data_IF_308316285307
#
_entry.id   IF_308316285307
#
_cell.length_a   1.000
_cell.length_b   1.000
_cell.length_c   1.000
_cell.angle_alpha   90.00
_cell.angle_beta   90.00
_cell.angle_gamma   90.00
#
_symmetry.space_group_name_H-M   'P 1'
#
loop_
_entity.id
_entity.type
_entity.pdbx_description
1 polymer ?
#
# COMPACT_ATOMS: atom_id res chain seq x y z
N UNK A 1 -7.36 1.41 5.41
CA UNK A 1 -6.82 2.76 4.52
C UNK A 1 -5.85 3.41 5.36
N UNK A 2 -5.01 4.23 4.52
CA UNK A 2 -4.51 5.03 5.10
C UNK A 2 -4.15 5.99 3.97
N UNK A 3 -4.01 7.56 4.33
CA UNK A 3 -3.84 8.57 3.67
C UNK A 3 -2.01 9.00 4.01
N UNK A 4 -1.72 9.60 2.68
CA UNK A 4 -0.08 9.66 2.63
C UNK A 4 0.66 10.38 1.78
N UNK A 5 1.56 11.24 1.18
CA UNK A 5 2.32 11.67 0.10
C UNK A 5 2.77 10.24 -0.16
N UNK A 6 2.89 9.04 -1.14
CA UNK A 6 3.56 7.56 -1.05
C UNK A 6 4.18 8.09 -2.55
N UNK A 7 4.24 9.07 -3.42
CA UNK A 7 5.04 8.94 -4.83
C UNK A 7 6.08 10.62 -4.39
N UNK A 8 5.61 11.36 -3.50
CA UNK A 8 6.64 11.88 -3.31
C UNK A 8 6.51 13.41 -4.51
N UNK A 9 4.96 13.93 -4.88
CA UNK A 9 4.82 15.20 -5.29
C UNK A 9 4.12 16.38 -4.10
N UNK A 10 3.74 16.10 -2.83
CA UNK A 10 3.59 16.54 -1.91
C UNK A 10 1.83 16.45 -2.07
N UNK A 11 0.98 15.40 -2.76
CA UNK A 11 -0.01 15.67 -2.83
C UNK A 11 -0.96 14.51 -1.98
N UNK A 12 -1.72 14.06 -1.03
CA UNK A 12 -1.92 12.97 -0.03
C UNK A 12 -2.95 12.16 -1.34
N UNK A 13 -2.00 10.88 -1.35
CA UNK A 13 -2.30 9.64 -1.94
C UNK A 13 -3.33 8.50 -0.78
N UNK A 14 -3.79 7.53 -1.23
CA UNK A 14 -4.70 6.91 -0.81
C UNK A 14 -4.12 5.19 -0.76
N UNK A 15 -3.76 4.46 0.27
CA UNK A 15 -4.12 3.19 -0.03
C UNK A 15 -4.81 2.41 0.73
N UNK A 16 -5.49 1.81 0.33
CA UNK A 16 -6.51 0.85 0.66
C UNK A 16 -6.07 -1.19 0.36
N UNK A 17 -6.30 -1.56 2.00
CA UNK A 17 -6.54 -3.08 1.79
C UNK A 17 -7.22 -3.77 1.88
N UNK A 18 -7.47 -4.73 0.30
CA UNK A 18 -8.42 -4.97 -0.47
C UNK A 18 -8.80 -6.39 0.38
N UNK A 19 -9.69 -7.09 1.86
CA UNK A 19 -9.02 -8.24 2.60
C UNK A 19 -9.91 -9.25 1.70
N UNK A 20 -11.10 -8.85 0.67
CA UNK A 20 -11.41 -10.22 0.40
C UNK A 20 -11.05 -10.32 -1.01
N UNK A 21 -9.99 -9.69 -1.77
CA UNK A 21 -9.78 -9.93 -2.73
C UNK A 21 -8.61 -9.84 -3.38
N UNK A 22 -7.80 -10.54 -1.67
CA UNK A 22 -6.09 -10.34 -1.79
C UNK A 22 -5.32 -9.65 -2.23
N UNK A 23 -5.97 -8.16 -2.52
CA UNK A 23 -5.07 -7.31 -3.02
C UNK A 23 -5.31 -5.91 -2.38
N UNK A 24 -3.97 -5.12 -2.44
CA UNK A 24 -4.10 -3.65 -1.96
C UNK A 24 -3.89 -2.90 -3.17
N UNK A 25 -5.05 -1.33 -3.61
CA UNK A 25 -4.93 -0.11 -4.07
C UNK A 25 -4.34 0.71 -3.64
N UNK A 26 -3.48 1.60 -4.40
CA UNK A 26 -2.59 2.69 -3.98
C UNK A 26 -3.37 3.65 -4.86
N UNK A 27 -4.19 5.03 -4.94
CA UNK A 27 -4.76 5.74 -5.31
C UNK A 27 -3.74 7.34 -5.06
N UNK A 28 -3.12 7.62 -6.44
CA UNK A 28 -2.53 8.59 -6.17
C UNK A 28 -3.08 10.36 -6.40
N UNK A 29 -2.79 10.90 -5.66
CA UNK A 29 -3.95 11.71 -5.59
C UNK A 29 -3.27 13.17 -6.82
N UNK A 30 -3.75 13.93 -6.82
CA UNK A 30 -3.15 15.12 -7.83
C UNK A 30 -3.35 16.93 -7.09
N UNK A 31 -3.42 16.35 -5.94
CA UNK A 31 -3.91 17.77 -4.95
C UNK A 31 -5.32 18.53 -4.85
N UNK A 32 -5.73 18.00 -6.15
CA UNK A 32 -7.41 18.69 -6.51
C UNK A 32 -8.89 17.72 -6.29
N UNK A 33 -7.84 16.49 -5.84
CA UNK A 33 -9.94 15.82 -5.07
C UNK A 33 -9.99 14.65 -6.41
N UNK A 34 -9.01 14.70 -7.37
CA UNK A 34 -8.86 13.46 -8.54
C UNK A 34 -7.58 12.63 -8.09
N UNK A 35 -8.08 10.99 -8.33
CA UNK A 35 -7.37 10.00 -8.08
C UNK A 35 -7.02 8.95 -9.15
N UNK A 36 -5.69 8.67 -9.26
CA UNK A 36 -5.82 7.90 -10.21
C UNK A 36 -4.83 6.37 -9.92
N UNK A 37 -5.39 5.29 -10.01
CA UNK A 37 -4.76 4.09 -9.86
C UNK A 37 -3.27 3.76 -9.73
N UNK A 38 -2.26 3.18 -8.97
CA UNK A 38 -0.45 3.34 -9.07
C UNK A 38 -1.00 1.86 -9.66
N UNK A 39 -0.11 2.10 -10.47
CA UNK A 39 0.49 0.93 -11.71
C UNK A 39 1.13 -0.27 -10.92
N UNK A 40 1.30 -1.05 -11.19
CA UNK A 40 2.70 -2.49 -10.75
C UNK A 40 2.89 -2.20 -9.12
N UNK A 41 2.11 -2.36 -8.01
CA UNK A 41 2.15 -3.13 -6.81
C UNK A 41 2.77 -3.94 -6.78
N UNK A 42 4.11 -4.97 -6.47
CA UNK A 42 4.19 -5.84 -6.22
C UNK A 42 3.24 -6.70 -4.94
N UNK A 43 2.22 -7.50 -4.73
CA UNK A 43 1.73 -7.86 -3.39
C UNK A 43 2.14 -9.16 -3.77
N UNK A 44 2.43 -9.80 -2.56
CA UNK A 44 2.25 -11.71 -2.08
C UNK A 44 0.75 -11.83 -2.84
N UNK A 45 0.51 -12.99 -3.50
CA UNK A 45 -0.39 -13.09 -4.05
C UNK A 45 -1.26 -14.33 -3.18
N UNK A 46 -2.82 -14.15 -2.90
CA UNK A 46 -2.93 -15.34 -1.60
C UNK A 46 -2.95 -14.74 -0.31
N UNK A 47 -2.78 -13.61 0.25
CA UNK A 47 -2.82 -13.28 1.01
C UNK A 47 -3.39 -12.15 1.36
N UNK A 48 -4.54 -12.17 2.72
CA UNK A 48 -5.60 -11.24 2.80
C UNK A 48 -4.98 -9.78 3.76
N UNK A 49 -4.95 -8.87 2.80
CA UNK A 49 -3.88 -7.68 3.51
C UNK A 49 -5.08 -7.22 4.97
N UNK A 50 -4.61 -7.05 6.05
CA UNK A 50 -5.49 -6.75 7.40
C UNK A 50 -4.75 -5.11 7.56
N UNK A 51 -3.41 -4.94 7.79
CA UNK A 51 -3.47 -3.48 8.22
C UNK A 51 -2.42 -3.04 7.55
N UNK A 52 -2.69 -1.45 7.53
CA UNK A 52 -1.72 -0.96 6.93
C UNK A 52 -1.03 0.51 7.84
N UNK A 53 0.39 0.69 7.68
CA UNK A 53 1.09 1.83 8.67
C UNK A 53 1.94 2.21 7.46
N UNK A 54 2.20 3.69 7.62
CA UNK A 54 2.70 4.42 6.57
C UNK A 54 4.02 5.67 7.82
N UNK A 55 4.70 5.59 7.53
CA UNK A 55 6.43 6.38 7.94
C UNK A 55 7.65 6.05 6.81
N UNK A 56 8.50 7.32 6.96
CA UNK A 56 9.86 6.76 6.35
C UNK A 56 10.40 6.09 7.18
N UNK A 57 10.47 4.38 7.01
CA UNK A 57 11.00 3.48 7.67
C UNK A 57 11.87 3.49 6.81
N UNK A 58 12.90 3.67 5.70
CA UNK A 58 13.99 3.69 5.59
C UNK A 58 15.59 4.69 5.66
N UNK A 59 14.48 5.76 5.82
CA UNK A 59 15.41 6.98 6.36
C UNK A 59 15.78 7.76 4.88
N UNK A 60 15.03 7.60 4.05
CA UNK A 60 15.28 8.29 2.22
C UNK A 60 14.53 9.36 2.22
N UNK A 61 13.74 9.69 2.99
CA UNK A 61 12.64 11.47 2.53
C UNK A 61 11.29 11.19 2.50
N UNK A 62 10.90 9.76 2.09
CA UNK A 62 10.03 9.49 0.90
C UNK A 62 8.61 8.55 2.36
N UNK A 63 7.56 8.48 2.04
CA UNK A 63 6.84 7.98 2.88
C UNK A 63 6.76 6.02 2.40
N UNK A 64 7.48 5.38 3.21
CA UNK A 64 7.24 3.84 2.90
C UNK A 64 5.61 3.28 3.27
N UNK A 65 5.25 2.49 2.71
CA UNK A 65 3.89 1.85 2.69
C UNK A 65 4.23 0.11 3.47
N UNK A 66 3.91 0.07 4.66
CA UNK A 66 3.89 -1.16 5.53
C UNK A 66 2.31 -2.09 5.08
N UNK A 67 2.41 -3.20 4.99
CA UNK A 67 1.20 -4.23 4.51
C UNK A 67 1.40 -5.52 5.76
N UNK A 68 0.11 -5.51 6.84
CA UNK A 68 0.20 -7.17 7.49
C UNK A 68 -0.81 -7.36 6.80
N UNK A 69 -0.18 -8.78 6.97
CA UNK A 69 -1.12 -10.36 6.78
C UNK A 69 -1.39 -10.76 7.10
N UNK A 70 -2.53 -11.41 8.06
CA UNK A 70 -3.24 -12.49 8.86
C UNK A 70 -1.82 -13.45 8.73
N UNK A 71 -1.38 -14.17 9.42
CA UNK A 71 0.07 -15.13 9.14
C UNK A 71 -0.38 -16.60 8.67
N UNK A 72 -1.02 -16.56 7.55
CA UNK A 72 -1.60 -17.76 7.05
C UNK A 72 -0.55 -18.09 5.46
N UNK A 73 0.31 -17.85 5.23
CA UNK A 73 0.79 -18.26 4.31
C UNK A 73 1.87 -19.25 4.58
N UNK A 74 1.71 -20.48 4.28
CA UNK A 74 2.76 -21.60 5.00
C UNK A 74 3.92 -21.46 3.70
N UNK A 75 5.10 -20.72 4.22
CA UNK A 75 6.39 -20.08 3.54
C UNK A 75 6.55 -22.50 2.33
N UNK A 76 5.95 -21.98 0.83
CA UNK A 76 6.49 -23.29 0.39
C UNK A 76 7.87 -22.79 -0.32
N UNK A 77 8.73 -23.15 0.61
CA UNK A 77 10.24 -23.15 -0.24
C UNK A 77 9.97 -24.36 -1.85
N UNK A 78 10.45 -24.00 -2.77
CA UNK A 78 10.45 -24.77 -3.88
C UNK A 78 12.10 -24.49 -4.09
#
# INVERSE_FOLDING_TARGET
MRAADLDGDGHPDLATANWGGDSLTVLLGDGTGHFRAARDLPLPTGSAPWGLAVADFDRDGLQDLAVAYPGLVPWRCI
#
